data_IF_225753830516
#
_entry.id   IF_225753830516
#
_cell.length_a   1.000
_cell.length_b   1.000
_cell.length_c   1.000
_cell.angle_alpha   90.00
_cell.angle_beta   90.00
_cell.angle_gamma   90.00
#
_symmetry.space_group_name_H-M   'P 1'
#
loop_
_entity.id
_entity.type
_entity.pdbx_description
1 polymer ?
#
# COMPACT_ATOMS: atom_id res chain seq x y z
N UNK A 1 25.37 22.55 -17.61
CA UNK A 1 26.45 23.86 -17.39
C UNK A 1 26.15 24.57 -18.80
N UNK A 2 25.83 24.36 -20.13
CA UNK A 2 25.72 25.02 -21.65
C UNK A 2 24.72 25.71 -21.44
N UNK A 3 22.76 25.10 -20.31
CA UNK A 3 21.76 25.95 -20.69
C UNK A 3 21.96 26.83 -19.41
N UNK A 4 22.61 26.96 -18.28
CA UNK A 4 22.84 27.72 -17.33
C UNK A 4 23.60 29.24 -17.80
N UNK A 5 24.61 28.36 -18.51
CA UNK A 5 25.50 29.76 -19.58
C UNK A 5 24.93 30.73 -20.14
N UNK A 6 23.80 29.43 -21.22
CA UNK A 6 23.12 30.81 -21.92
C UNK A 6 21.73 31.25 -20.96
N UNK A 7 21.01 31.04 -20.15
CA UNK A 7 20.40 31.48 -19.47
C UNK A 7 21.01 33.11 -19.00
N UNK A 8 22.02 32.48 -18.57
CA UNK A 8 23.09 34.38 -17.63
C UNK A 8 23.50 35.00 -19.18
N UNK A 9 23.91 34.63 -20.26
CA UNK A 9 24.17 35.69 -21.12
C UNK A 9 22.70 36.28 -21.53
N UNK A 10 21.73 35.43 -21.85
CA UNK A 10 20.17 36.10 -21.78
C UNK A 10 19.91 37.23 -21.04
N UNK A 11 20.42 36.61 -19.57
CA UNK A 11 20.07 37.48 -18.70
C UNK A 11 21.20 38.79 -18.86
N UNK A 12 21.85 38.53 -19.02
CA UNK A 12 22.90 39.71 -18.89
C UNK A 12 22.65 40.77 -20.13
N UNK A 13 21.72 40.55 -20.94
CA UNK A 13 21.40 41.28 -22.33
C UNK A 13 20.32 41.87 -22.15
N UNK A 14 19.60 41.54 -21.22
CA UNK A 14 18.18 42.25 -20.57
C UNK A 14 18.66 43.00 -19.02
N UNK A 15 19.77 43.31 -18.98
CA UNK A 15 20.48 43.98 -17.79
C UNK A 15 19.96 43.33 -16.52
N UNK A 16 19.44 42.20 -15.99
CA UNK A 16 19.33 41.28 -14.87
C UNK A 16 20.29 40.09 -14.37
N UNK A 17 20.50 40.57 -13.32
CA UNK A 17 21.75 39.61 -12.52
C UNK A 17 21.35 38.61 -11.91
N UNK A 18 20.07 38.55 -11.35
CA UNK A 18 19.49 37.16 -10.37
C UNK A 18 18.09 36.64 -11.64
N UNK A 19 18.49 35.83 -11.99
CA UNK A 19 16.89 34.77 -12.18
C UNK A 19 15.79 35.13 -11.27
N UNK A 20 15.45 35.27 -10.08
CA UNK A 20 14.52 35.95 -9.39
C UNK A 20 13.84 37.04 -10.17
N UNK A 21 14.57 37.79 -10.64
CA UNK A 21 14.07 39.53 -11.14
C UNK A 21 13.33 39.27 -12.32
N UNK A 22 13.61 37.95 -12.79
CA UNK A 22 12.68 37.79 -14.05
C UNK A 22 11.64 36.76 -14.12
N UNK A 23 11.28 36.22 -12.84
CA UNK A 23 10.09 35.74 -12.65
C UNK A 23 9.26 36.36 -12.53
N UNK A 24 7.88 36.15 -13.51
CA UNK A 24 7.08 36.70 -13.67
C UNK A 24 6.84 37.92 -14.64
N UNK A 25 8.13 38.66 -14.76
CA UNK A 25 8.07 39.84 -16.05
C UNK A 25 7.84 39.62 -17.14
N UNK A 26 6.28 39.33 -17.30
CA UNK A 26 5.67 39.72 -18.46
C UNK A 26 5.79 41.03 -19.59
N UNK A 27 6.23 41.87 -18.91
CA UNK A 27 6.77 42.84 -19.62
C UNK A 27 8.24 43.11 -20.19
N UNK A 28 8.57 42.24 -20.30
CA UNK A 28 10.18 41.86 -21.29
C UNK A 28 9.73 41.16 -22.37
N UNK A 29 8.45 41.04 -22.52
CA UNK A 29 7.97 40.23 -23.45
C UNK A 29 7.17 40.38 -24.66
N UNK A 30 7.35 40.75 -26.20
CA UNK A 30 6.84 41.19 -27.37
C UNK A 30 6.47 40.30 -27.84
N UNK A 31 4.86 40.62 -28.19
CA UNK A 31 4.25 39.99 -29.56
C UNK A 31 4.77 39.87 -30.40
N UNK A 32 5.32 38.90 -31.11
CA UNK A 32 6.18 39.16 -32.55
C UNK A 32 4.52 38.62 -33.64
N UNK A 33 4.60 39.57 -34.95
CA UNK A 33 3.45 39.54 -35.91
C UNK A 33 3.57 38.09 -36.39
N UNK A 34 2.42 37.33 -36.05
CA UNK A 34 2.22 35.86 -37.13
C UNK A 34 2.54 35.85 -38.73
N UNK A 35 2.95 34.78 -39.04
CA UNK A 35 3.86 34.82 -40.62
C UNK A 35 2.73 34.30 -41.47
N UNK A 36 1.66 33.33 -40.74
CA UNK A 36 0.27 32.95 -41.20
C UNK A 36 -1.12 33.06 -41.00
N UNK A 37 -2.21 33.02 -41.23
CA UNK A 37 -3.25 33.46 -41.02
C UNK A 37 -4.06 32.99 -40.15
N UNK A 38 -3.38 31.32 -39.91
CA UNK A 38 -3.87 30.95 -38.66
C UNK A 38 -3.15 31.29 -37.12
N UNK A 39 -1.91 31.84 -37.43
CA UNK A 39 -0.91 32.77 -36.04
C UNK A 39 -1.29 34.09 -35.88
N UNK A 40 -1.95 35.15 -36.91
CA UNK A 40 -2.33 35.86 -36.52
C UNK A 40 -3.98 36.24 -35.84
N UNK A 41 -4.49 34.73 -35.77
CA UNK A 41 -5.92 34.99 -34.71
C UNK A 41 -5.42 34.44 -33.68
N UNK A 42 -4.03 34.44 -33.07
CA UNK A 42 -4.18 34.13 -31.90
C UNK A 42 -3.95 35.16 -31.01
N UNK A 43 -5.22 35.39 -30.02
CA UNK A 43 -4.91 36.17 -28.92
C UNK A 43 -3.96 35.44 -27.87
N UNK A 44 -2.97 36.26 -27.52
CA UNK A 44 -1.85 35.58 -26.44
C UNK A 44 -1.69 36.63 -25.25
N UNK A 45 -2.79 37.65 -25.48
CA UNK A 45 -2.79 38.68 -24.01
C UNK A 45 -2.97 37.77 -22.36
N UNK A 46 -3.66 36.99 -22.63
CA UNK A 46 -3.71 35.76 -21.56
C UNK A 46 -2.27 35.21 -20.90
N UNK A 47 -1.30 35.19 -21.81
CA UNK A 47 -0.42 34.62 -21.04
C UNK A 47 0.47 36.19 -20.99
N UNK A 48 0.37 37.23 -21.64
CA UNK A 48 1.39 38.27 -20.70
C UNK A 48 1.12 39.41 -19.99
N UNK A 49 -0.32 38.94 -19.49
CA UNK A 49 -1.03 39.33 -18.33
C UNK A 49 -0.63 38.53 -17.02
N UNK A 50 -0.50 39.57 -16.27
CA UNK A 50 0.34 39.55 -14.57
C UNK A 50 -1.61 38.93 -13.87
N UNK A 51 -2.66 38.92 -14.74
CA UNK A 51 -4.06 39.01 -14.13
C UNK A 51 -4.19 40.10 -13.02
N UNK A 52 -3.73 41.18 -12.92
CA UNK A 52 -3.39 42.37 -11.99
C UNK A 52 -2.98 41.77 -10.52
N UNK A 53 -2.05 40.78 -10.35
CA UNK A 53 -1.75 40.77 -9.05
C UNK A 53 -0.54 41.76 -8.59
N UNK A 54 -1.22 42.03 -7.28
CA UNK A 54 -0.64 42.85 -6.71
C UNK A 54 1.27 43.28 -6.23
N UNK A 55 1.56 44.01 -6.66
CA UNK A 55 2.80 44.12 -6.74
C UNK A 55 3.71 43.90 -5.09
N UNK A 56 2.84 44.08 -4.16
CA UNK A 56 2.93 43.67 -2.92
C UNK A 56 3.66 42.14 -2.80
N UNK A 57 3.06 41.63 -3.80
CA UNK A 57 2.98 40.19 -3.46
C UNK A 57 4.18 39.21 -4.15
N UNK A 58 5.03 38.32 -3.74
CA UNK A 58 6.38 37.43 -4.25
C UNK A 58 6.22 37.09 -5.43
N UNK A 59 7.02 37.11 -6.58
CA UNK A 59 6.57 36.62 -7.33
C UNK A 59 7.68 35.25 -8.04
N UNK A 60 8.32 34.75 -6.87
CA UNK A 60 8.96 33.70 -6.68
C UNK A 60 8.72 33.02 -5.08
N UNK A 61 9.08 31.70 -5.37
CA UNK A 61 8.90 30.79 -3.87
C UNK A 61 9.67 31.72 -3.08
N UNK A 62 9.40 32.23 -2.06
CA UNK A 62 10.15 32.41 -0.48
C UNK A 62 10.05 31.45 0.50
N UNK A 63 9.37 30.85 0.65
CA UNK A 63 9.28 29.81 1.43
C UNK A 63 9.55 28.75 1.69
N UNK A 64 10.73 27.97 2.61
CA UNK A 64 11.34 26.85 2.57
C UNK A 64 10.56 25.50 2.78
N UNK A 65 9.91 25.88 2.65
CA UNK A 65 8.74 24.17 2.47
C UNK A 65 7.37 24.65 3.07
N UNK A 66 6.39 23.89 2.49
CA UNK A 66 4.98 23.77 2.83
C UNK A 66 4.82 23.66 4.33
N UNK A 67 4.11 23.75 5.50
CA UNK A 67 3.83 23.33 6.42
C UNK A 67 2.75 22.05 6.26
N UNK A 68 2.71 21.21 6.78
CA UNK A 68 1.45 20.32 6.97
C UNK A 68 0.34 20.69 7.80
N UNK A 69 -0.69 20.54 7.06
CA UNK A 69 -1.98 20.70 7.94
C UNK A 69 -1.97 19.80 9.28
N UNK A 70 -2.07 18.34 8.70
CA UNK A 70 -1.64 17.28 10.03
C UNK A 70 -0.49 17.44 10.71
N UNK A 71 -0.27 17.53 12.38
CA UNK A 71 1.19 18.01 12.82
C UNK A 71 1.52 16.13 12.89
N UNK A 72 0.55 15.56 12.79
CA UNK A 72 0.95 13.50 13.34
C UNK A 72 1.47 13.62 14.60
N UNK A 73 0.47 14.23 16.22
CA UNK A 73 1.06 14.46 17.07
C UNK A 73 1.28 12.85 17.80
N UNK A 74 0.39 12.08 17.29
CA UNK A 74 0.50 11.15 18.23
C UNK A 74 1.81 9.98 17.46
N UNK A 75 1.97 9.80 15.93
CA UNK A 75 2.78 9.42 15.07
C UNK A 75 4.72 9.77 16.16
N UNK A 76 4.64 11.41 16.05
CA UNK A 76 5.35 12.19 16.59
C UNK A 76 5.86 11.33 18.03
N UNK A 77 4.76 11.14 19.18
CA UNK A 77 5.41 10.72 20.13
C UNK A 77 5.35 9.38 20.03
N UNK A 78 5.05 8.55 19.10
CA UNK A 78 5.50 6.99 19.28
C UNK A 78 6.69 6.59 18.76
N UNK A 79 7.21 8.00 17.83
CA UNK A 79 8.42 8.28 17.56
C UNK A 79 9.47 8.47 18.44
N UNK A 80 8.94 9.67 19.46
CA UNK A 80 10.08 9.40 20.46
C UNK A 80 10.02 8.38 21.88
N UNK A 81 9.56 8.07 21.55
CA UNK A 81 9.25 6.87 22.56
C UNK A 81 9.93 5.37 22.07
N UNK A 82 10.09 5.42 21.12
CA UNK A 82 10.39 4.08 20.14
C UNK A 82 11.72 4.17 20.07
N UNK A 83 12.57 5.29 19.93
CA UNK A 83 13.85 6.03 19.11
C UNK A 83 14.93 5.52 19.54
N UNK A 84 14.91 5.19 21.01
CA UNK A 84 15.80 4.44 21.75
C UNK A 84 16.30 3.43 21.58
N UNK A 85 15.16 2.74 21.47
CA UNK A 85 14.77 0.79 21.00
C UNK A 85 15.07 0.81 19.45
N UNK A 86 14.66 1.78 18.66
CA UNK A 86 15.60 1.45 17.47
C UNK A 86 16.64 1.83 17.23
N UNK A 87 17.51 2.99 18.20
CA UNK A 87 18.88 3.22 17.58
C UNK A 87 19.90 1.84 18.31
N UNK A 88 19.17 0.96 19.01
CA UNK A 88 20.34 0.01 19.93
C UNK A 88 19.78 -1.00 19.73
N UNK A 89 18.17 -1.15 18.53
CA UNK A 89 17.79 -2.83 17.94
C UNK A 89 17.42 -3.55 19.27
N UNK A 90 16.62 -2.64 19.73
CA UNK A 90 16.59 -3.77 21.20
C UNK A 90 14.57 -4.39 20.91
N UNK A 91 14.15 -3.93 19.73
CA UNK A 91 12.89 -4.13 19.82
C UNK A 91 12.28 -3.73 20.92
N UNK A 92 10.67 -4.11 21.33
CA UNK A 92 10.09 -3.27 22.28
C UNK A 92 8.36 -3.21 21.41
N UNK A 93 7.65 -3.62 22.85
CA UNK A 93 6.39 -3.36 22.59
C UNK A 93 5.64 -2.19 23.26
N UNK A 94 4.67 -1.91 22.48
CA UNK A 94 3.94 -0.47 22.92
C UNK A 94 3.02 -0.05 22.74
N UNK A 95 1.64 0.58 23.67
CA UNK A 95 0.43 0.02 23.55
C UNK A 95 -0.10 1.84 23.26
N UNK A 96 -1.07 1.67 22.48
CA UNK A 96 -1.42 3.36 22.07
C UNK A 96 -3.10 3.26 21.74
N UNK A 97 -4.06 3.97 21.84
CA UNK A 97 -5.38 4.30 21.70
C UNK A 97 -5.19 5.08 20.43
N UNK A 98 -5.87 4.61 19.25
CA UNK A 98 -6.38 4.97 18.00
C UNK A 98 -7.78 5.84 17.59
N UNK A 99 -7.74 6.50 17.01
CA UNK A 99 -9.26 6.90 16.51
C UNK A 99 -8.70 7.42 14.98
N UNK A 100 -10.41 7.40 14.00
CA UNK A 100 -9.77 7.25 12.23
C UNK A 100 -9.16 8.30 12.03
N UNK A 101 -8.47 10.19 13.06
CA UNK A 101 -8.05 10.70 12.81
C UNK A 101 -6.93 11.11 12.75
N UNK A 102 -6.24 9.61 13.33
CA UNK A 102 -4.99 9.53 12.98
C UNK A 102 -4.19 8.30 11.97
N UNK A 103 -4.17 9.47 11.02
CA UNK A 103 -3.86 8.64 9.58
C UNK A 103 -1.83 8.50 10.03
N UNK A 104 -1.48 7.53 8.62
CA UNK A 104 -0.33 6.90 8.47
C UNK A 104 0.45 6.68 9.46
N UNK A 105 0.03 6.16 10.70
CA UNK A 105 0.13 5.34 11.82
C UNK A 105 1.39 4.67 11.12
N UNK A 106 2.85 4.23 12.33
CA UNK A 106 3.78 3.64 11.61
C UNK A 106 4.42 4.07 10.81
N UNK A 107 4.20 5.05 9.70
CA UNK A 107 4.99 5.65 8.64
C UNK A 107 6.37 6.15 9.33
N UNK A 108 6.30 7.12 10.43
CA UNK A 108 7.14 7.64 11.09
C UNK A 108 8.30 6.43 11.73
N UNK A 109 8.19 5.81 12.13
CA UNK A 109 8.57 4.86 12.99
C UNK A 109 9.27 3.62 11.92
N UNK A 110 8.94 3.92 10.70
CA UNK A 110 9.39 3.11 9.51
C UNK A 110 10.15 3.87 8.92
N UNK A 111 10.18 5.19 8.78
CA UNK A 111 11.65 5.85 8.33
C UNK A 111 12.71 6.06 9.29
N UNK A 112 12.63 6.16 10.76
CA UNK A 112 13.71 5.93 10.91
C UNK A 112 13.86 4.66 11.16
N UNK A 113 13.33 3.85 10.87
CA UNK A 113 14.31 2.37 11.05
C UNK A 113 14.97 1.99 10.18
N UNK A 114 14.46 2.58 8.89
CA UNK A 114 14.60 2.61 7.52
C UNK A 114 16.28 3.69 7.37
N UNK A 115 16.25 4.52 7.76
CA UNK A 115 17.12 5.44 7.93
C UNK A 115 18.49 4.95 8.39
N UNK A 116 18.09 4.35 9.72
CA UNK A 116 19.37 3.89 10.60
C UNK A 116 19.41 2.49 10.03
N UNK A 117 18.83 1.23 9.59
CA UNK A 117 19.15 0.22 9.45
C UNK A 117 18.89 -0.61 8.21
N UNK A 118 18.25 0.63 7.50
CA UNK A 118 17.88 -0.22 6.02
C UNK A 118 16.33 -0.94 6.21
N UNK A 119 15.55 -1.26 5.17
CA UNK A 119 14.22 -1.58 4.90
C UNK A 119 14.11 -3.01 5.76
N UNK A 120 15.33 -3.59 6.10
CA UNK A 120 15.09 -5.42 6.73
C UNK A 120 15.81 -5.24 7.98
N UNK A 121 16.73 -3.93 7.98
CA UNK A 121 18.06 -4.17 9.22
C UNK A 121 17.73 -4.71 10.70
N UNK A 122 15.94 -4.83 11.32
CA UNK A 122 15.82 -4.49 12.30
C UNK A 122 14.57 -5.86 12.40
N UNK A 123 14.52 -6.65 11.07
CA UNK A 123 13.39 -7.30 11.61
C UNK A 123 13.89 -8.87 12.39
N UNK A 124 14.90 -8.57 12.69
CA UNK A 124 14.97 -10.03 14.07
C UNK A 124 15.02 -9.57 15.46
N UNK A 125 14.12 -7.78 15.73
CA UNK A 125 14.06 -7.11 17.19
C UNK A 125 13.22 -6.13 16.56
N UNK A 126 12.02 -6.60 16.32
CA UNK A 126 10.59 -5.45 15.84
C UNK A 126 10.28 -4.52 16.93
N UNK A 127 10.00 -3.65 16.91
CA UNK A 127 9.00 -2.66 17.78
C UNK A 127 7.49 -3.14 17.09
N UNK A 128 7.26 -3.64 18.56
CA UNK A 128 5.56 -4.00 18.45
C UNK A 128 4.33 -2.64 18.97
N UNK A 129 3.62 -2.23 18.06
CA UNK A 129 2.67 -1.66 18.40
C UNK A 129 1.50 -2.21 18.96
N UNK A 130 1.04 -2.18 19.75
CA UNK A 130 -0.57 -2.18 19.93
C UNK A 130 -1.52 -1.45 20.24
N UNK A 131 -2.34 -1.71 19.04
CA UNK A 131 -2.86 -0.09 19.02
C UNK A 131 -4.57 -0.69 19.23
N UNK A 132 -5.36 0.02 19.61
CA UNK A 132 -6.94 -0.29 20.17
C UNK A 132 -8.13 0.83 19.64
N UNK A 133 -8.88 0.40 19.02
CA UNK A 133 -9.76 1.94 18.34
C UNK A 133 -9.81 1.57 16.86
N UNK A 134 -10.53 2.27 16.30
CA UNK A 134 -10.03 2.88 14.59
C UNK A 134 -9.36 3.50 13.89
N UNK A 135 -8.22 2.62 13.04
CA UNK A 135 -7.41 3.50 12.28
C UNK A 135 -7.65 4.61 11.44
N UNK A 136 -6.88 5.45 11.48
CA UNK A 136 -7.21 6.48 10.03
C UNK A 136 -6.81 5.66 8.69
N UNK A 137 -6.64 6.32 7.50
CA UNK A 137 -5.98 6.10 5.75
C UNK A 137 -4.93 5.50 6.62
N UNK A 138 -3.99 4.76 5.66
CA UNK A 138 -2.83 4.67 6.03
C UNK A 138 -2.13 3.58 6.37
N UNK A 139 -2.21 3.35 7.50
CA UNK A 139 -2.61 2.20 8.70
C UNK A 139 -0.88 1.49 8.10
N UNK A 140 0.30 1.68 8.81
CA UNK A 140 1.46 0.81 8.09
C UNK A 140 1.90 1.05 6.82
N UNK A 141 1.46 2.55 6.20
CA UNK A 141 2.10 2.86 4.60
C UNK A 141 3.93 2.90 4.92
N UNK A 142 4.73 1.96 4.26
CA UNK A 142 5.54 1.65 4.39
C UNK A 142 6.43 1.14 5.16
N UNK A 143 5.71 0.31 5.92
CA UNK A 143 5.78 -0.36 7.15
C UNK A 143 7.67 -1.14 6.42
N UNK A 144 8.33 -0.87 7.56
CA UNK A 144 9.51 -1.73 7.53
C UNK A 144 9.60 -3.05 8.41
N UNK A 145 10.70 -4.02 7.97
CA UNK A 145 10.93 -5.31 8.38
C UNK A 145 10.80 -5.69 10.31
N UNK A 146 11.27 -4.49 10.61
CA UNK A 146 11.46 -4.24 12.63
C UNK A 146 10.43 -3.21 12.64
N UNK A 147 8.93 -3.44 12.14
CA UNK A 147 7.89 -3.04 12.54
C UNK A 147 6.34 -3.82 12.58
N UNK A 148 6.09 -4.28 13.87
CA UNK A 148 4.84 -5.10 13.56
C UNK A 148 3.74 -3.83 14.41
N UNK A 149 2.79 -4.04 13.77
CA UNK A 149 1.20 -3.58 14.32
C UNK A 149 -0.06 -4.45 14.95
N UNK A 150 -0.39 -4.66 15.86
CA UNK A 150 -1.65 -5.11 15.94
C UNK A 150 -2.36 -4.18 16.53
N UNK A 151 -3.65 -4.60 15.55
CA UNK A 151 -5.05 -3.42 15.51
C UNK A 151 -5.86 -4.32 16.34
N UNK A 152 -6.77 -4.18 17.59
CA UNK A 152 -7.46 -4.69 18.22
C UNK A 152 -8.77 -3.37 18.03
N UNK A 153 -9.52 -3.72 16.49
CA UNK A 153 -10.74 -2.70 16.09
C UNK A 153 -10.48 -2.50 14.43
N UNK A 154 -10.61 -1.77 13.72
CA UNK A 154 -10.49 -1.63 12.31
C UNK A 154 -10.14 -0.56 11.65
N UNK A 155 -9.48 -0.51 10.50
CA UNK A 155 -9.29 0.45 9.88
C UNK A 155 -9.38 0.90 8.52
N UNK A 156 -9.39 2.21 8.18
CA UNK A 156 -9.86 2.69 6.68
C UNK A 156 -8.79 2.19 5.64
N UNK A 157 -8.87 3.03 4.66
CA UNK A 157 -7.85 2.88 3.49
C UNK A 157 -6.53 2.62 3.41
N UNK A 158 -6.15 1.84 2.89
CA UNK A 158 -4.64 2.21 2.19
C UNK A 158 -3.93 1.14 3.65
N UNK A 159 -4.34 0.59 4.37
CA UNK A 159 -3.67 -0.43 5.14
C UNK A 159 -2.12 -1.24 4.04
N UNK A 160 -1.40 -1.19 5.01
CA UNK A 160 0.60 -1.55 4.52
C UNK A 160 0.14 -1.13 2.74
N UNK A 161 -0.37 0.09 2.68
CA UNK A 161 0.35 0.93 1.28
C UNK A 161 1.97 1.00 1.41
N UNK A 162 2.39 0.22 0.47
CA UNK A 162 3.80 0.44 -0.14
C UNK A 162 4.67 -0.20 1.15
N UNK A 163 3.90 -1.14 1.78
CA UNK A 163 4.58 -1.85 2.82
C UNK A 163 5.93 -3.12 2.46
N UNK A 164 7.01 -2.59 3.16
CA UNK A 164 8.03 -3.18 2.44
C UNK A 164 8.50 -4.77 2.89
N UNK A 165 8.53 -4.39 4.52
CA UNK A 165 8.70 -6.08 5.23
C UNK A 165 7.51 -5.53 6.63
N UNK A 166 7.91 -6.43 7.71
CA UNK A 166 6.94 -6.19 9.35
C UNK A 166 5.68 -7.14 9.07
N UNK A 167 4.87 -6.80 10.02
CA UNK A 167 3.92 -7.73 10.33
C UNK A 167 2.54 -6.51 10.62
N UNK A 168 1.36 -6.21 9.94
CA UNK A 168 0.57 -5.91 9.99
C UNK A 168 -0.78 -7.15 10.86
N UNK A 169 -1.56 -6.98 12.12
CA UNK A 169 -2.61 -7.59 12.20
C UNK A 169 -3.68 -6.60 12.60
N UNK A 170 -4.62 -7.24 12.12
CA UNK A 170 -6.32 -6.29 12.30
C UNK A 170 -7.45 -7.37 12.96
N UNK A 171 -7.47 -7.79 14.05
CA UNK A 171 -8.93 -7.91 14.48
C UNK A 171 -9.57 -7.77 14.94
N UNK A 172 -10.83 -8.02 15.14
CA UNK A 172 -11.78 -7.22 15.97
C UNK A 172 -11.87 -7.29 17.31
N UNK A 173 -12.35 -5.91 18.09
CA UNK A 173 -12.25 -6.41 19.80
C UNK A 173 -12.80 -7.40 20.29
N UNK A 174 -12.16 -7.70 21.54
CA UNK A 174 -12.45 -9.11 21.99
C UNK A 174 -13.92 -9.28 22.26
N UNK A 175 -14.50 -8.35 22.93
CA UNK A 175 -15.82 -8.15 22.72
C UNK A 175 -16.79 -8.33 21.52
N UNK A 176 -16.62 -7.93 20.59
CA UNK A 176 -17.03 -8.18 19.20
C UNK A 176 -17.95 -8.99 19.05
N UNK A 177 -19.46 -8.88 18.78
CA UNK A 177 -20.06 -10.43 18.76
C UNK A 177 -20.55 -10.64 17.58
N UNK A 178 -19.81 -9.71 16.21
CA UNK A 178 -19.95 -10.36 14.93
C UNK A 178 -19.44 -11.11 14.50
N UNK A 179 -19.55 -11.51 13.34
CA UNK A 179 -18.55 -12.47 12.43
C UNK A 179 -17.71 -12.14 11.54
N UNK A 180 -16.61 -12.20 12.08
CA UNK A 180 -15.83 -11.61 11.45
C UNK A 180 -15.58 -11.57 9.82
N UNK A 181 -15.95 -12.92 9.22
CA UNK A 181 -16.50 -12.88 7.89
C UNK A 181 -17.41 -12.54 7.53
N UNK A 182 -18.20 -12.00 7.90
CA UNK A 182 -19.44 -11.10 7.31
C UNK A 182 -19.18 -9.50 7.45
N UNK A 183 -18.48 -9.43 8.52
CA UNK A 183 -17.80 -7.69 8.45
C UNK A 183 -16.93 -7.31 8.03
N UNK A 184 -16.70 -5.83 7.67
CA UNK A 184 -15.56 -5.29 6.70
C UNK A 184 -15.16 -4.72 8.15
N UNK A 185 -13.69 -4.94 8.13
CA UNK A 185 -12.47 -4.60 9.16
C UNK A 185 -11.20 -4.06 8.43
N UNK A 186 -11.37 -4.09 7.14
CA UNK A 186 -10.42 -2.99 6.21
C UNK A 186 -10.86 -2.90 5.30
N UNK A 187 -10.38 -1.27 4.90
CA UNK A 187 -10.89 -0.45 3.94
C UNK A 187 -10.38 -0.63 2.71
N UNK A 188 -10.17 -0.08 1.52
CA UNK A 188 -10.01 -0.09 0.06
C UNK A 188 -8.48 0.01 -0.38
N UNK A 189 -7.89 -0.46 -1.31
CA UNK A 189 -7.03 -0.28 -1.66
C UNK A 189 -5.32 -0.47 -0.70
N UNK A 190 -5.99 -1.62 0.18
CA UNK A 190 -4.81 -2.34 0.86
C UNK A 190 -3.63 -2.61 0.29
N UNK A 191 -2.44 -2.90 0.74
CA UNK A 191 -1.29 -3.23 0.12
C UNK A 191 -0.74 -3.33 -1.01
N UNK A 192 -1.28 -1.71 -1.65
CA UNK A 192 -1.02 -0.93 -3.07
C UNK A 192 0.29 -0.97 -2.95
N UNK A 193 1.40 -1.43 -3.93
CA UNK A 193 2.12 -1.48 -4.61
C UNK A 193 3.34 -2.09 -3.29
N UNK A 194 3.13 -3.13 -2.26
CA UNK A 194 3.60 -3.65 -1.30
C UNK A 194 4.92 -4.23 -1.89
N UNK A 195 6.14 -4.42 -1.39
CA UNK A 195 7.41 -5.23 -1.98
C UNK A 195 7.47 -6.32 -1.27
N UNK A 196 6.71 -6.57 0.42
CA UNK A 196 7.07 -7.56 1.27
C UNK A 196 6.47 -7.34 2.23
N UNK A 197 6.58 -8.59 3.46
CA UNK A 197 6.51 -8.00 4.48
C UNK A 197 4.48 -9.15 5.06
N UNK A 198 4.12 -9.15 5.77
CA UNK A 198 2.99 -9.63 6.23
C UNK A 198 1.57 -9.44 6.31
N UNK A 199 0.64 -9.35 5.96
CA UNK A 199 -0.89 -8.41 6.29
C UNK A 199 -2.24 -9.67 6.60
N UNK A 200 -2.30 -9.76 7.83
CA UNK A 200 -3.50 -10.62 8.48
C UNK A 200 -4.43 -9.93 9.08
N UNK A 201 -6.04 -10.01 8.49
CA UNK A 201 -7.00 -9.46 8.72
C UNK A 201 -8.03 -10.16 9.22
N UNK A 202 -8.69 -10.70 10.54
CA UNK A 202 -10.06 -10.87 10.87
C UNK A 202 -11.00 -10.23 10.17
N UNK A 203 -11.50 -10.24 8.93
CA UNK A 203 -12.67 -9.70 8.40
C UNK A 203 -12.77 -9.65 6.99
N UNK A 204 -13.32 -8.81 6.25
CA UNK A 204 -13.98 -8.57 5.01
C UNK A 204 -12.97 -7.24 4.36
N UNK A 205 -11.87 -7.36 3.32
CA UNK A 205 -11.31 -6.25 3.00
C UNK A 205 -11.81 -5.60 1.55
N UNK A 206 -12.08 -4.03 1.58
CA UNK A 206 -12.69 -3.67 0.70
C UNK A 206 -12.38 -3.66 -0.71
N UNK A 207 -12.43 -2.71 -1.71
CA UNK A 207 -11.95 -2.71 -3.12
C UNK A 207 -10.70 -2.56 -3.14
N UNK A 208 -10.26 -3.39 -3.98
CA UNK A 208 -8.65 -2.93 -4.94
C UNK A 208 -7.86 -3.86 -3.46
N UNK A 209 -7.88 -4.72 -2.99
CA UNK A 209 -7.42 -5.54 -2.05
C UNK A 209 -6.36 -5.44 -3.04
N UNK A 210 -5.58 -5.74 -2.62
CA UNK A 210 -3.54 -6.31 -2.84
C UNK A 210 -3.33 -5.71 -4.62
N UNK A 211 -3.48 -4.11 -4.61
CA UNK A 211 -3.55 -4.21 -5.83
C UNK A 211 -2.01 -3.75 -6.28
N UNK A 212 -1.37 -3.99 -7.31
CA UNK A 212 -0.03 -3.61 -7.47
C UNK A 212 0.73 -4.41 -6.32
N UNK A 213 0.17 -5.38 -5.81
CA UNK A 213 1.19 -6.16 -4.94
C UNK A 213 2.65 -6.65 -5.44
N UNK A 214 3.60 -6.66 -5.08
CA UNK A 214 4.99 -7.09 -5.90
C UNK A 214 5.48 -8.29 -4.91
N UNK A 215 5.11 -8.89 -4.06
CA UNK A 215 6.03 -9.17 -2.76
C UNK A 215 5.31 -9.53 -1.60
N UNK A 216 4.15 -8.85 -0.85
CA UNK A 216 3.88 -8.88 0.53
C UNK A 216 2.60 -10.04 0.56
N UNK A 217 2.71 -10.87 1.77
CA UNK A 217 2.01 -12.14 2.18
C UNK A 217 0.79 -11.83 2.80
N UNK A 218 -0.37 -12.28 2.62
CA UNK A 218 -1.86 -12.24 3.45
C UNK A 218 -2.63 -12.65 3.25
N UNK A 219 -3.56 -12.64 4.21
CA UNK A 219 -4.85 -13.27 4.72
C UNK A 219 -5.81 -12.25 4.95
N UNK A 220 -6.95 -12.46 4.50
CA UNK A 220 -8.18 -12.04 4.52
C UNK A 220 -9.25 -13.00 4.39
N UNK A 221 -10.63 -13.03 4.82
CA UNK A 221 -11.98 -13.19 5.16
C UNK A 221 -13.03 -13.01 4.12
N UNK A 222 -12.29 -11.63 3.40
CA UNK A 222 -13.14 -11.87 2.07
C UNK A 222 -12.29 -10.40 1.22
N UNK A 223 -13.08 -9.99 -0.11
CA UNK A 223 -12.51 -8.97 -0.65
C UNK A 223 -13.77 -8.27 -1.33
N UNK A 224 -13.45 -6.82 -1.65
CA UNK A 224 -14.98 -6.39 -2.54
C UNK A 224 -13.90 -6.53 -4.28
N UNK A 225 -14.30 -5.86 -5.01
CA UNK A 225 -14.13 -5.98 -6.67
C UNK A 225 -12.78 -5.40 -6.81
N UNK A 226 -12.13 -6.25 -7.72
CA UNK A 226 -10.90 -5.40 -8.18
C UNK A 226 -9.82 -6.09 -7.69
N UNK A 227 -9.75 -7.68 -6.25
CA UNK A 227 -8.57 -7.91 -5.98
C UNK A 227 -7.87 -8.32 -6.40
N UNK A 228 -6.66 -8.43 -6.26
CA UNK A 228 -5.45 -8.62 -7.11
C UNK A 228 -4.98 -7.65 -8.12
N UNK A 229 -5.42 -6.85 -8.54
CA UNK A 229 -5.72 -6.23 -9.26
C UNK A 229 -4.02 -5.72 -9.59
N UNK A 230 -3.41 -5.90 -10.86
CA UNK A 230 -1.57 -5.84 -11.45
C UNK A 230 -0.72 -6.17 -10.40
N UNK A 231 -1.50 -7.36 -9.41
CA UNK A 231 -0.24 -8.34 -9.16
C UNK A 231 1.08 -8.67 -9.83
N UNK A 232 2.20 -8.36 -9.29
CA UNK A 232 2.95 -8.82 -9.98
C UNK A 232 4.44 -9.63 -8.76
N UNK A 233 3.98 -9.76 -7.43
CA UNK A 233 4.37 -10.96 -6.83
C UNK A 233 3.83 -11.01 -5.17
N UNK A 234 4.26 -12.19 -4.84
CA UNK A 234 3.37 -12.06 -3.48
C UNK A 234 2.81 -13.31 -3.24
N UNK A 235 2.13 -13.33 -2.25
CA UNK A 235 0.95 -14.12 -2.21
C UNK A 235 -0.23 -13.95 -1.29
N UNK A 236 -1.42 -13.87 -2.13
CA UNK A 236 -2.92 -13.66 -1.10
C UNK A 236 -3.98 -14.68 -1.04
N UNK A 237 -4.17 -14.57 0.56
CA UNK A 237 -5.40 -15.75 0.67
C UNK A 237 -6.47 -15.07 1.04
N UNK A 238 -7.62 -15.32 0.67
CA UNK A 238 -8.76 -14.97 0.86
C UNK A 238 -9.88 -16.09 1.32
N UNK A 239 -10.11 -15.92 2.77
CA UNK A 239 -10.97 -17.04 2.94
C UNK A 239 -12.39 -17.05 3.21
N UNK A 240 -12.92 -16.77 1.97
CA UNK A 240 -14.20 -16.48 1.60
C UNK A 240 -14.63 -15.40 0.21
N UNK A 241 -15.79 -14.76 0.62
CA UNK A 241 -16.24 -14.25 -1.14
C UNK A 241 -14.88 -13.46 -1.44
N UNK A 242 -15.00 -12.87 -3.04
CA UNK A 242 -14.42 -11.82 -3.72
C UNK A 242 -16.03 -11.34 -3.99
N UNK A 243 -15.08 -9.86 -5.01
CA UNK A 243 -15.69 -9.28 -5.72
C UNK A 243 -15.65 -9.54 -6.94
N UNK A 244 -15.84 -8.74 -8.37
CA UNK A 244 -15.81 -9.10 -9.47
C UNK A 244 -14.38 -8.76 -10.00
N UNK A 245 -13.97 -9.03 -11.22
CA UNK A 245 -13.02 -8.85 -12.02
C UNK A 245 -11.62 -9.05 -11.10
N UNK A 246 -11.60 -9.96 -10.15
CA UNK A 246 -10.37 -10.42 -9.65
C UNK A 246 -9.49 -10.75 -10.43
N UNK A 247 -8.11 -10.41 -9.98
CA UNK A 247 -7.01 -10.79 -11.10
C UNK A 247 -6.59 -9.85 -12.36
N UNK A 248 -7.51 -9.12 -12.65
CA UNK A 248 -7.15 -8.23 -13.59
C UNK A 248 -6.10 -7.27 -13.75
N UNK A 249 -4.95 -8.17 -15.07
CA UNK A 249 -3.59 -7.52 -14.68
C UNK A 249 -2.96 -8.64 -14.16
N UNK A 250 -2.93 -9.04 -13.49
CA UNK A 250 -2.04 -9.93 -12.53
C UNK A 250 -0.94 -10.60 -13.71
N UNK A 251 0.32 -11.00 -13.27
CA UNK A 251 1.27 -10.88 -14.02
C UNK A 251 2.29 -11.67 -12.88
N UNK A 252 2.22 -11.73 -12.21
CA UNK A 252 2.83 -12.53 -10.87
C UNK A 252 2.65 -12.93 -9.47
N UNK A 253 3.40 -13.77 -8.82
CA UNK A 253 2.42 -14.04 -7.55
C UNK A 253 1.53 -15.17 -7.67
N UNK A 254 0.44 -15.56 -6.73
CA UNK A 254 -0.44 -16.53 -6.69
C UNK A 254 -1.25 -16.12 -5.53
N UNK A 255 -2.26 -16.23 -5.86
CA UNK A 255 -3.67 -16.16 -4.54
C UNK A 255 -4.51 -17.75 -4.09
N UNK A 256 -4.84 -17.97 -3.02
CA UNK A 256 -5.70 -18.67 -2.23
C UNK A 256 -7.08 -18.25 -2.40
N UNK A 257 -8.29 -18.78 -2.99
CA UNK A 257 -9.79 -18.36 -2.73
C UNK A 257 -10.52 -19.50 -2.71
N UNK A 258 -11.29 -19.15 -1.49
CA UNK A 258 -12.19 -20.08 -0.92
C UNK A 258 -13.72 -19.51 -1.40
N UNK A 259 -13.96 -20.58 -2.49
CA UNK A 259 -15.24 -20.35 -3.30
C UNK A 259 -16.50 -21.32 -2.65
N UNK A 260 -16.75 -20.98 -1.63
CA UNK A 260 -18.27 -21.54 -1.10
C UNK A 260 -19.52 -21.98 -1.86
N UNK A 261 -19.75 -20.83 -2.11
CA UNK A 261 -20.85 -20.53 -3.69
C UNK A 261 -20.42 -20.72 -4.85
N UNK A 262 -19.33 -21.77 -5.19
CA UNK A 262 -18.97 -21.64 -6.40
C UNK A 262 -19.50 -20.61 -7.82
N UNK A 263 -19.36 -19.45 -7.40
CA UNK A 263 -19.42 -18.00 -8.04
C UNK A 263 -18.04 -17.34 -8.42
N UNK A 264 -16.73 -17.78 -7.67
CA UNK A 264 -15.70 -17.04 -8.11
C UNK A 264 -15.43 -17.52 -9.43
N UNK A 265 -15.84 -18.29 -10.44
CA UNK A 265 -15.06 -18.73 -11.75
C UNK A 265 -15.92 -17.68 -12.47
N UNK A 266 -17.53 -16.96 -12.08
CA UNK A 266 -17.72 -15.59 -12.79
C UNK A 266 -17.39 -14.42 -12.37
N UNK A 267 -16.52 -14.83 -11.50
CA UNK A 267 -16.25 -13.49 -10.51
C UNK A 267 -14.40 -12.70 -11.28
N UNK A 268 -13.35 -13.76 -11.62
CA UNK A 268 -12.15 -13.79 -12.08
C UNK A 268 -12.22 -12.94 -13.35
N UNK A 269 -11.29 -12.71 -13.49
CA UNK A 269 -10.81 -12.02 -14.70
C UNK A 269 -9.69 -12.81 -15.78
N UNK A 270 -10.55 -13.45 -16.95
CA UNK A 270 -10.10 -14.59 -17.78
C UNK A 270 -8.51 -14.33 -18.80
N UNK A 271 -8.61 -12.75 -18.85
CA UNK A 271 -7.25 -12.61 -19.42
C UNK A 271 -6.07 -12.70 -19.26
N UNK A 272 -5.30 -13.03 -18.04
CA UNK A 272 -4.04 -13.46 -17.94
C UNK A 272 -3.85 -14.34 -16.65
N UNK A 273 -4.69 -14.20 -16.07
CA UNK A 273 -4.58 -15.74 -15.13
C UNK A 273 -5.75 -17.17 -15.23
N UNK A 274 -5.27 -18.06 -14.47
CA UNK A 274 -5.77 -19.55 -14.58
C UNK A 274 -6.13 -19.90 -13.41
N UNK A 275 -6.83 -20.66 -13.08
CA UNK A 275 -7.14 -21.01 -11.65
C UNK A 275 -6.99 -22.79 -11.77
N UNK A 276 -6.76 -23.30 -10.58
CA UNK A 276 -6.21 -24.87 -10.37
C UNK A 276 -7.20 -24.80 -9.02
N UNK A 277 -8.11 -26.00 -9.18
CA UNK A 277 -8.63 -26.49 -7.82
C UNK A 277 -6.98 -27.48 -6.76
N UNK A 278 -7.26 -26.86 -5.66
CA UNK A 278 -6.99 -27.96 -4.52
C UNK A 278 -6.62 -28.97 -4.08
N UNK A 279 -7.06 -29.75 -4.95
CA UNK A 279 -7.60 -31.18 -4.61
C UNK A 279 -7.07 -32.26 -5.01
N UNK A 280 -6.15 -31.99 -6.26
CA UNK A 280 -5.79 -33.37 -6.98
C UNK A 280 -4.38 -33.80 -6.03
N UNK A 281 -3.88 -34.89 -6.49
CA UNK A 281 -2.33 -35.34 -5.88
C UNK A 281 -1.29 -34.47 -6.50
N UNK A 282 -1.51 -34.24 -7.48
CA UNK A 282 -0.67 -33.42 -7.63
C UNK A 282 -0.68 -31.49 -7.49
N UNK A 283 -1.33 -31.41 -6.09
CA UNK A 283 -0.91 -30.32 -5.28
C UNK A 283 -0.93 -30.49 -3.76
N UNK A 284 -0.72 -31.23 -3.32
CA UNK A 284 -0.16 -32.03 -2.22
C UNK A 284 0.84 -30.49 -1.69
N UNK A 285 2.00 -30.35 -2.41
CA UNK A 285 2.63 -28.67 -1.68
C UNK A 285 1.64 -27.42 -1.41
N UNK A 286 0.74 -27.41 -2.42
CA UNK A 286 0.06 -26.12 -1.98
C UNK A 286 -1.11 -26.53 -0.96
N UNK A 287 -1.37 -27.49 -1.01
CA UNK A 287 -2.54 -28.55 0.17
C UNK A 287 -1.52 -28.20 1.63
N UNK A 288 -0.54 -28.23 1.83
CA UNK A 288 0.44 -28.21 2.94
C UNK A 288 0.82 -26.74 3.24
N UNK A 289 1.04 -25.84 2.00
CA UNK A 289 1.42 -24.29 2.03
C UNK A 289 0.34 -23.51 2.63
N UNK A 290 -0.96 -23.72 1.86
CA UNK A 290 -2.04 -23.33 2.55
C UNK A 290 -2.67 -23.52 3.93
N UNK A 291 -2.72 -24.84 3.93
CA UNK A 291 -2.82 -25.36 5.80
C UNK A 291 -2.07 -24.62 6.60
N UNK A 292 -0.51 -24.33 6.24
CA UNK A 292 0.36 -23.77 7.12
C UNK A 292 0.41 -22.11 6.79
N UNK A 293 -0.42 -21.41 6.27
CA UNK A 293 -0.94 -19.87 5.89
C UNK A 293 -2.14 -20.40 6.42
N UNK A 294 -3.30 -21.02 6.57
CA UNK A 294 -4.57 -20.83 7.58
C UNK A 294 -3.64 -21.15 8.71
N UNK A 295 -2.75 -22.14 9.38
CA UNK A 295 -2.11 -21.90 10.57
C UNK A 295 -1.65 -20.62 11.78
N UNK A 296 -0.76 -20.40 10.58
CA UNK A 296 -0.08 -19.12 11.05
C UNK A 296 -1.01 -17.76 11.06
N UNK A 297 -2.26 -17.67 9.84
CA UNK A 297 -3.35 -16.89 10.49
C UNK A 297 -3.89 -16.51 11.53
N UNK A 298 -4.20 -17.82 11.87
CA UNK A 298 -5.15 -18.88 12.87
C UNK A 298 -4.40 -18.01 14.26
N UNK A 299 -3.09 -18.41 14.63
CA UNK A 299 -2.35 -17.88 15.72
C UNK A 299 -1.98 -16.57 15.03
N UNK A 300 -1.95 -15.52 14.58
CA UNK A 300 -1.83 -13.87 15.05
C UNK A 300 -2.67 -13.58 14.51
N UNK A 301 -3.89 -13.82 14.37
CA UNK A 301 -5.51 -13.37 14.70
C UNK A 301 -6.62 -14.01 15.70
N UNK A 302 -6.29 -15.12 16.11
CA UNK A 302 -7.24 -15.49 16.96
C UNK A 302 -8.79 -15.79 16.35
N UNK A 303 -8.93 -15.71 14.77
CA UNK A 303 -9.97 -15.96 14.15
C UNK A 303 -10.55 -16.96 14.17
N UNK A 304 -11.80 -17.05 14.39
CA UNK A 304 -12.62 -18.28 15.11
C UNK A 304 -13.17 -18.86 13.32
N UNK A 305 -13.50 -18.24 12.53
CA UNK A 305 -12.98 -18.34 11.20
C UNK A 305 -12.48 -19.35 10.48
N UNK A 306 -10.87 -18.77 10.68
CA UNK A 306 -10.21 -19.31 10.39
C UNK A 306 -9.56 -20.66 11.11
N UNK A 307 -9.95 -21.12 12.14
CA UNK A 307 -10.08 -22.05 13.16
C UNK A 307 -11.23 -23.23 12.56
N UNK A 308 -12.36 -22.78 12.20
CA UNK A 308 -13.26 -23.41 11.81
C UNK A 308 -12.62 -24.38 10.33
N UNK A 309 -12.44 -23.16 9.27
CA UNK A 309 -11.56 -23.81 7.84
C UNK A 309 -10.25 -25.06 8.55
N UNK A 310 -9.78 -24.86 9.49
CA UNK A 310 -8.35 -26.04 9.94
C UNK A 310 -9.18 -27.04 10.38
N UNK A 311 -10.16 -26.64 11.56
CA UNK A 311 -10.82 -27.93 11.87
C UNK A 311 -11.57 -28.89 10.96
N UNK A 312 -11.82 -28.26 9.80
CA UNK A 312 -12.67 -29.45 8.64
C UNK A 312 -12.08 -29.25 7.75
N UNK A 313 -10.28 -29.49 7.48
CA UNK A 313 -9.59 -28.39 6.20
C UNK A 313 -10.16 -29.66 5.39
N UNK A 314 -10.02 -30.90 5.87
CA UNK A 314 -10.56 -31.55 4.54
C UNK A 314 -11.87 -31.77 3.46
N UNK A 315 -12.50 -31.16 4.60
CA UNK A 315 -13.89 -30.43 3.58
C UNK A 315 -13.88 -29.20 2.96
N UNK A 316 -13.17 -28.43 3.48
CA UNK A 316 -12.70 -26.90 2.50
C UNK A 316 -11.75 -26.77 1.33
N UNK A 317 -10.53 -28.07 1.39
CA UNK A 317 -9.73 -27.55 1.18
C UNK A 317 -9.88 -27.92 -0.70
N UNK A 318 -10.76 -28.68 -1.00
CA UNK A 318 -11.45 -28.96 -2.69
C UNK A 318 -12.16 -27.63 -3.18
N UNK A 319 -12.28 -26.94 -1.96
CA UNK A 319 -13.40 -25.61 -2.73
C UNK A 319 -12.06 -24.44 -2.75
N UNK A 320 -11.36 -24.37 -2.18
CA UNK A 320 -10.22 -23.30 -2.60
C UNK A 320 -10.04 -23.37 -4.26
N UNK A 321 -9.49 -22.50 -4.74
CA UNK A 321 -9.07 -22.16 -5.98
C UNK A 321 -7.49 -21.92 -5.42
N UNK A 322 -6.89 -22.30 -6.64
CA UNK A 322 -5.12 -21.57 -6.97
C UNK A 322 -5.38 -20.64 -7.91
N UNK A 323 -5.20 -19.60 -8.12
CA UNK A 323 -4.89 -18.51 -8.66
C UNK A 323 -3.84 -17.80 -9.02
N UNK A 324 -3.35 -18.28 -10.73
CA UNK A 324 -1.70 -17.92 -10.73
C UNK A 324 -1.88 -17.22 -12.27
N UNK A 325 -0.75 -16.11 -12.67
CA UNK A 325 -0.75 -16.03 -13.93
C UNK A 325 -0.37 -16.97 -14.93
N UNK A 326 -0.85 -17.08 -15.95
CA UNK A 326 -0.81 -17.50 -17.17
C UNK A 326 0.51 -18.25 -17.69
N UNK A 327 1.40 -17.28 -17.37
CA UNK A 327 2.58 -17.19 -17.99
C UNK A 327 3.71 -17.74 -16.80
N UNK A 328 3.04 -18.28 -15.34
CA UNK A 328 3.62 -18.73 -14.43
C UNK A 328 3.22 -20.57 -14.57
N UNK A 329 4.85 -20.90 -14.42
CA UNK A 329 4.47 -22.47 -14.19
C UNK A 329 3.96 -23.13 -12.72
N UNK A 330 3.39 -23.93 -12.67
CA UNK A 330 3.02 -24.03 -11.59
C UNK A 330 3.86 -24.91 -10.34
N UNK A 331 4.98 -25.73 -11.42
CA UNK A 331 6.21 -26.50 -10.36
C UNK A 331 7.18 -25.18 -9.46
N UNK A 332 6.54 -23.99 -10.29
CA UNK A 332 7.99 -23.17 -9.57
C UNK A 332 7.31 -22.07 -8.99
N UNK A 333 6.30 -21.92 -8.64
CA UNK A 333 5.50 -20.86 -8.13
C UNK A 333 6.47 -20.93 -6.33
N UNK A 334 6.15 -22.34 -5.55
CA UNK A 334 6.50 -21.95 -4.44
C UNK A 334 7.72 -21.75 -4.05
N UNK A 335 8.74 -22.25 -5.01
CA UNK A 335 10.03 -22.15 -5.00
C UNK A 335 10.30 -20.53 -4.92
N UNK A 336 9.79 -19.57 -5.92
CA UNK A 336 9.71 -18.55 -6.51
C UNK A 336 9.10 -17.62 -4.74
N UNK A 337 8.26 -18.28 -4.15
CA UNK A 337 7.89 -17.45 -2.86
C UNK A 337 9.07 -17.76 -2.01
N UNK A 338 9.99 -18.99 -1.86
CA UNK A 338 10.98 -19.48 -0.75
C UNK A 338 12.29 -18.93 -0.67
N UNK A 339 12.36 -18.25 -2.34
CA UNK A 339 13.39 -17.43 -2.67
C UNK A 339 13.16 -15.85 -2.45
N UNK A 340 12.04 -15.05 -2.66
CA UNK A 340 11.73 -14.18 -2.20
C UNK A 340 11.76 -13.86 -0.42
N UNK A 341 11.27 -14.50 0.20
CA UNK A 341 11.35 -14.59 1.50
C UNK A 341 12.05 -14.14 2.79
#
# INVERSE_FOLDING_TARGET
TFVAEETRLWMAKLGVTKLTDLIGRTDLLDVLEGKTTKQQNLDLTPLLSDAGVDASKAQYCIEPRNAPFDKGELAEQMVSDTLEAIKQKSGGEYAYPIRNIHRSIGARISGEIAKLHGNQGMADSPITLRLSGSAGQSLGVWNAGGLHIKLSGDANDYVGKGMAGGKIIVNPPMDSCFKSHETTIIGNTCLYGATGGQLFAAGLAGERFAVRNSGAHAVVEGVGDHGCEYMTGGCITVLGTTGINFGAGMTGGFAYVLDNDKGFVDRYNHELIDIHRVSIESMEAYRNHLHDIIQEYVAETGSGWGQHILDNFSDFVGKFWLVKPKAAELDSLLDTLRSAA
#
